data_IF_060648872313
#
_entry.id   IF_060648872313
#
_cell.length_a   1.000
_cell.length_b   1.000
_cell.length_c   1.000
_cell.angle_alpha   90.00
_cell.angle_beta   90.00
_cell.angle_gamma   90.00
#
_symmetry.space_group_name_H-M   'P 1'
#
loop_
_entity.id
_entity.type
_entity.pdbx_description
1 polymer ?
#
# COMPACT_ATOMS: atom_id res chain seq x y z
N UNK A 1 9.03 -0.02 -3.90
CA UNK A 1 8.42 -0.82 -4.23
C UNK A 1 7.23 -0.21 -5.08
N UNK A 2 6.86 -0.45 -6.32
CA UNK A 2 6.00 0.34 -7.26
C UNK A 2 4.79 -0.44 -7.95
N UNK A 3 4.18 -0.96 -6.54
CA UNK A 3 2.53 -2.02 -6.95
C UNK A 3 1.39 -0.85 -6.27
N UNK A 4 0.79 0.42 -6.78
CA UNK A 4 0.01 0.90 -6.30
C UNK A 4 -1.24 1.35 -7.59
N UNK A 5 -1.92 2.15 -7.67
CA UNK A 5 -3.06 2.00 -8.85
C UNK A 5 -4.01 3.62 -8.27
N UNK A 6 -4.81 4.01 -8.85
CA UNK A 6 -5.84 4.88 -8.61
C UNK A 6 -6.89 4.27 -7.50
N UNK A 7 -6.92 3.31 -7.58
CA UNK A 7 -7.91 2.33 -6.64
C UNK A 7 -7.55 1.39 -5.22
N UNK A 8 -5.59 1.66 -5.31
CA UNK A 8 -5.36 0.70 -3.83
C UNK A 8 -3.72 0.77 -4.54
N UNK A 9 -3.23 0.17 -3.42
CA UNK A 9 -1.64 -0.38 -2.93
C UNK A 9 -1.16 -1.59 -2.51
N UNK A 10 -0.37 -1.98 -2.42
CA UNK A 10 0.26 -2.98 -2.08
C UNK A 10 1.11 -2.38 -1.10
N UNK A 11 1.18 -3.06 0.40
CA UNK A 11 1.81 -2.68 1.50
C UNK A 11 2.63 -3.99 1.95
N UNK A 12 3.49 -3.88 2.88
CA UNK A 12 4.49 -4.88 3.47
C UNK A 12 4.54 -3.93 4.90
N UNK A 13 4.24 -4.95 5.97
CA UNK A 13 4.23 -4.95 7.40
C UNK A 13 4.64 -5.52 8.21
N UNK A 14 5.22 -5.15 9.38
CA UNK A 14 5.46 -6.24 10.25
C UNK A 14 4.69 -7.04 11.35
N UNK A 15 3.38 -6.27 11.02
CA UNK A 15 2.42 -7.37 11.73
C UNK A 15 1.10 -7.15 10.80
N UNK A 16 0.15 -8.18 10.95
CA UNK A 16 -0.83 -8.60 10.07
C UNK A 16 -2.20 -7.35 10.60
N UNK A 17 -2.54 -6.95 9.41
CA UNK A 17 -4.65 -6.12 9.36
C UNK A 17 -5.23 -7.52 8.99
N UNK A 18 -6.27 -7.53 9.66
CA UNK A 18 -7.27 -8.46 8.68
C UNK A 18 -8.47 -7.76 8.01
N UNK A 19 -8.50 -8.91 6.38
CA UNK A 19 -9.63 -8.24 5.73
C UNK A 19 -10.71 -7.54 5.86
N UNK A 20 -11.24 -6.44 5.54
CA UNK A 20 -12.00 -5.68 5.71
C UNK A 20 -11.85 -4.50 7.33
N UNK A 21 -10.23 -4.69 7.71
CA UNK A 21 -9.71 -3.36 8.15
C UNK A 21 -9.84 -2.01 7.36
N UNK A 22 -9.81 -1.06 8.20
CA UNK A 22 -10.02 0.06 7.57
C UNK A 22 -8.82 0.67 8.32
N UNK A 23 -7.45 1.38 7.14
CA UNK A 23 -6.45 2.15 7.66
C UNK A 23 -6.58 3.23 7.24
N UNK A 24 -5.50 4.23 7.99
CA UNK A 24 -5.35 5.22 7.54
C UNK A 24 -4.10 5.29 6.78
N UNK A 25 -3.87 5.12 5.52
CA UNK A 25 -1.80 5.51 5.05
C UNK A 25 -1.66 6.62 5.14
N UNK A 26 -0.51 7.11 5.20
CA UNK A 26 0.66 8.00 5.29
C UNK A 26 1.59 7.67 4.50
N UNK A 27 1.76 8.22 3.05
CA UNK A 27 2.78 7.93 2.62
C UNK A 27 3.77 8.81 2.52
N UNK A 28 5.16 9.03 3.64
CA UNK A 28 6.17 9.66 4.19
C UNK A 28 7.24 9.96 3.12
N UNK A 29 7.26 8.86 2.49
CA UNK A 29 8.74 8.97 1.36
C UNK A 29 8.47 8.30 0.46
N UNK A 30 8.58 9.13 -1.02
CA UNK A 30 8.56 8.30 -1.88
C UNK A 30 9.66 8.51 -2.93
N UNK A 31 10.33 7.88 -3.41
CA UNK A 31 11.62 8.20 -4.82
C UNK A 31 11.11 9.16 -6.12
N UNK A 32 11.56 10.15 -5.85
CA UNK A 32 11.52 11.36 -6.85
C UNK A 32 11.28 10.75 -8.09
N UNK A 33 10.17 10.45 -8.64
CA UNK A 33 9.67 9.93 -10.27
C UNK A 33 9.95 11.33 -11.16
N UNK A 34 10.38 10.99 -12.52
CA UNK A 34 10.59 11.84 -13.17
C UNK A 34 9.17 11.13 -13.65
N UNK A 35 7.90 12.08 -13.06
CA UNK A 35 6.58 11.37 -13.63
C UNK A 35 6.39 11.84 -14.52
N UNK A 36 6.05 11.52 -15.77
CA UNK A 36 5.39 11.65 -16.96
C UNK A 36 4.26 13.00 -16.54
N UNK A 37 4.19 13.98 -16.58
CA UNK A 37 3.10 15.08 -16.74
C UNK A 37 1.57 14.02 -17.29
N UNK A 38 1.81 13.76 -17.84
CA UNK A 38 0.09 12.58 -18.77
C UNK A 38 0.11 11.36 -17.65
N UNK A 39 0.62 11.05 -16.81
CA UNK A 39 0.57 9.57 -15.90
C UNK A 39 -0.27 10.49 -14.63
N UNK A 40 -1.74 10.22 -14.59
CA UNK A 40 -1.98 10.63 -13.59
C UNK A 40 -1.61 9.81 -12.13
N UNK A 41 -0.92 8.91 -12.64
CA UNK A 41 -1.04 7.19 -11.49
C UNK A 41 0.38 8.13 -10.54
N UNK A 42 -0.33 9.07 -9.39
CA UNK A 42 0.71 9.08 -8.20
C UNK A 42 -0.03 9.12 -7.18
N UNK A 43 0.95 7.99 -6.02
CA UNK A 43 0.21 7.54 -4.91
C UNK A 43 -0.20 8.61 -4.00
N UNK A 44 -1.07 8.02 -3.46
CA UNK A 44 -2.04 9.18 -2.31
C UNK A 44 -0.70 9.61 -1.61
N UNK A 45 -1.03 10.97 -0.58
CA UNK A 45 -0.26 11.62 0.40
C UNK A 45 -0.82 11.12 2.15
N UNK A 46 -1.93 10.85 1.93
CA UNK A 46 -2.53 10.69 2.72
C UNK A 46 -4.37 9.92 2.19
N UNK A 47 -4.61 8.79 2.84
CA UNK A 47 -5.60 7.73 2.29
C UNK A 47 -6.83 7.15 3.20
N UNK A 48 -7.65 6.91 3.12
CA UNK A 48 -8.52 5.59 3.67
C UNK A 48 -8.81 4.43 2.89
N UNK A 49 -8.23 3.54 3.17
CA UNK A 49 -8.14 2.44 2.70
C UNK A 49 -8.75 0.95 3.40
N UNK A 50 -9.29 0.04 2.94
CA UNK A 50 -9.71 -1.55 3.23
C UNK A 50 -8.53 -2.42 2.85
N UNK A 51 -8.24 -3.17 3.82
CA UNK A 51 -7.66 -4.52 3.83
C UNK A 51 -8.43 -5.50 3.08
N UNK A 52 -7.82 -6.05 1.70
CA UNK A 52 -8.73 -6.95 0.60
C UNK A 52 -8.58 -8.40 1.22
N UNK A 53 -6.97 -8.10 1.21
CA UNK A 53 -6.09 -9.34 1.54
C UNK A 53 -4.97 -9.32 1.96
N UNK A 54 -4.49 -10.70 2.77
CA UNK A 54 -2.97 -10.94 3.87
C UNK A 54 -2.23 -11.87 2.80
N UNK A 55 -0.98 -11.15 2.71
CA UNK A 55 -0.39 -12.83 2.20
C UNK A 55 0.94 -12.93 3.16
N UNK A 56 0.81 -14.24 3.95
CA UNK A 56 1.86 -14.19 4.86
C UNK A 56 3.41 -14.65 4.01
N UNK A 57 4.67 -13.77 4.66
CA UNK A 57 5.76 -14.23 4.30
C UNK A 57 6.64 -14.13 5.30
N UNK A 58 8.18 -14.56 4.97
CA UNK A 58 8.96 -14.63 5.45
C UNK A 58 10.58 -13.50 5.08
N UNK A 59 10.72 -12.13 5.91
CA UNK A 59 11.50 -11.40 5.26
C UNK A 59 12.73 -11.65 6.33
N UNK A 60 14.04 -11.90 5.69
CA UNK A 60 14.84 -12.55 6.43
C UNK A 60 15.03 -13.04 7.50
N UNK A 61 14.04 -14.61 7.83
CA UNK A 61 13.81 -15.36 8.77
C UNK A 61 12.75 -14.48 9.82
N UNK A 62 12.07 -13.02 9.53
CA UNK A 62 10.80 -11.95 10.14
C UNK A 62 9.85 -12.47 9.59
N UNK A 63 8.60 -12.41 10.57
CA UNK A 63 7.45 -12.44 9.96
C UNK A 63 7.31 -11.08 9.09
N UNK A 64 7.23 -10.92 7.60
CA UNK A 64 6.49 -9.82 7.04
C UNK A 64 5.36 -10.16 6.41
N UNK A 65 4.24 -9.34 6.10
CA UNK A 65 2.29 -9.17 5.65
C UNK A 65 2.77 -8.63 4.51
N UNK A 66 2.96 -9.32 3.51
CA UNK A 66 1.96 -8.49 2.13
C UNK A 66 0.56 -8.16 2.52
N UNK A 67 0.14 -6.72 2.54
CA UNK A 67 -1.37 -6.77 1.88
C UNK A 67 -1.76 -5.65 1.04
N UNK A 68 -2.84 -6.06 0.46
CA UNK A 68 -3.25 -5.60 -1.07
C UNK A 68 -4.37 -4.92 -0.17
N UNK A 69 -4.31 -2.96 -0.17
CA UNK A 69 -5.26 -2.12 0.35
C UNK A 69 -6.32 -1.56 -0.81
N UNK A 70 -7.31 -1.53 -0.58
CA UNK A 70 -8.43 -0.86 -1.59
C UNK A 70 -8.83 0.97 -0.86
N UNK A 71 -8.25 1.65 -2.13
CA UNK A 71 -8.66 3.08 -1.59
C UNK A 71 -10.27 3.54 -1.15
N UNK A 72 -10.95 4.09 -0.08
CA UNK A 72 -12.03 4.32 0.28
C UNK A 72 -12.05 6.00 0.20
N UNK A 73 -12.08 6.29 -1.37
CA UNK A 73 -12.78 7.24 -1.80
C UNK A 73 -13.39 7.23 -3.57
#
# INVERSE_FOLDING_TARGET
MRNFSSDGAYIETDRPFTPGTILIVRMIRYPTMTVDPETDERPRLICLAEVRWIQERMDDGRPCYGMGLRYID
#
